data_IF_087814589839
#
_entry.id   IF_087814589839
#
_cell.length_a   1.000
_cell.length_b   1.000
_cell.length_c   1.000
_cell.angle_alpha   90.00
_cell.angle_beta   90.00
_cell.angle_gamma   90.00
#
_symmetry.space_group_name_H-M   'P 1'
#
loop_
_entity.id
_entity.type
_entity.pdbx_description
1 polymer ?
#
# COMPACT_ATOMS: atom_id res chain seq x y z
N UNK A 1 -4.71 10.65 16.57
CA UNK A 1 -4.33 9.26 17.35
C UNK A 1 -4.04 8.13 16.29
N UNK A 2 -3.34 7.25 16.27
CA UNK A 2 -2.42 6.40 15.47
C UNK A 2 -3.65 5.34 16.02
N UNK A 3 -4.25 4.41 16.12
CA UNK A 3 -5.44 3.42 15.68
C UNK A 3 -5.09 2.01 15.54
N UNK A 4 -4.79 1.72 14.24
CA UNK A 4 -4.43 0.63 13.36
C UNK A 4 -3.12 0.59 13.52
N UNK A 5 -2.55 -0.34 14.73
CA UNK A 5 -1.03 -0.46 14.89
C UNK A 5 -0.67 -0.40 16.13
N UNK A 6 -1.74 0.33 17.24
CA UNK A 6 -1.91 -0.04 18.33
C UNK A 6 -2.46 -0.37 19.17
N UNK A 7 -3.74 -0.50 18.54
CA UNK A 7 -5.00 -1.29 19.43
C UNK A 7 -5.16 -2.60 18.26
N UNK A 8 -4.88 -4.34 19.13
CA UNK A 8 -5.40 -5.28 18.73
C UNK A 8 -6.68 -5.60 18.37
N UNK A 9 -7.02 -6.23 17.63
CA UNK A 9 -8.21 -6.62 16.79
C UNK A 9 -8.95 -7.92 17.33
N UNK A 10 -8.37 -8.58 18.21
CA UNK A 10 -8.59 -9.65 19.06
C UNK A 10 -9.83 -9.28 19.47
N UNK A 11 -10.48 -8.49 20.13
CA UNK A 11 -11.38 -8.35 20.86
C UNK A 11 -12.48 -7.30 20.50
N UNK A 12 -12.01 -6.71 19.09
CA UNK A 12 -12.57 -5.33 18.95
C UNK A 12 -12.91 -5.03 16.85
N UNK A 13 -13.70 -4.81 16.29
CA UNK A 13 -13.76 -4.38 15.43
C UNK A 13 -12.92 -3.10 15.24
N UNK A 14 -11.95 -2.78 14.75
CA UNK A 14 -11.01 -1.56 14.40
C UNK A 14 -11.92 -0.90 13.39
N UNK A 15 -12.57 -0.89 12.33
CA UNK A 15 -13.30 -0.57 11.72
C UNK A 15 -14.04 0.63 12.18
N UNK A 16 -15.07 0.18 13.30
CA UNK A 16 -15.92 0.58 14.01
C UNK A 16 -15.18 1.49 15.53
N UNK A 17 -14.36 1.40 14.98
CA UNK A 17 -13.46 1.97 16.30
C UNK A 17 -13.34 3.96 16.03
N UNK A 18 -13.77 4.05 17.12
CA UNK A 18 -13.73 5.62 17.02
C UNK A 18 -12.70 6.38 16.43
N UNK A 19 -13.03 7.47 15.60
CA UNK A 19 -11.61 7.80 15.21
C UNK A 19 -10.73 7.42 13.93
N UNK A 20 -11.03 6.29 13.38
CA UNK A 20 -10.22 5.38 13.06
C UNK A 20 -10.60 6.01 11.55
N UNK A 21 -11.85 5.93 11.21
CA UNK A 21 -12.56 6.46 9.70
C UNK A 21 -12.21 5.62 8.74
N UNK A 22 -11.77 4.81 8.32
CA UNK A 22 -11.79 3.74 7.38
C UNK A 22 -12.83 2.99 7.03
N UNK A 23 -12.99 2.82 5.88
CA UNK A 23 -13.74 1.76 5.41
C UNK A 23 -13.43 0.70 4.52
N UNK A 24 -14.46 -0.68 5.57
CA UNK A 24 -13.93 -1.92 4.71
C UNK A 24 -14.23 -1.98 3.23
N UNK A 25 -14.04 -2.63 2.40
CA UNK A 25 -14.48 -2.58 0.78
C UNK A 25 -14.38 -3.83 0.73
N UNK A 26 -15.65 -4.94 -0.18
CA UNK A 26 -15.23 -6.33 -0.65
C UNK A 26 -14.16 -6.43 -1.91
N UNK A 27 -13.17 -7.51 -1.78
CA UNK A 27 -11.85 -7.22 -2.71
C UNK A 27 -12.87 -8.05 -3.89
N UNK A 28 -11.55 -7.84 -5.06
CA UNK A 28 -11.64 -8.03 -6.15
C UNK A 28 -12.09 -9.92 -6.35
N UNK A 29 -11.02 -10.48 -5.65
CA UNK A 29 -10.64 -11.45 -6.07
C UNK A 29 -10.25 -12.62 -4.19
N UNK A 30 -10.28 -11.88 -3.91
CA UNK A 30 -9.93 -12.75 -2.38
C UNK A 30 -11.28 -12.28 -1.16
N UNK A 31 -11.33 -13.21 0.59
CA UNK A 31 -12.52 -12.75 0.83
C UNK A 31 -12.31 -11.44 1.70
N UNK A 32 -10.59 -11.69 2.37
CA UNK A 32 -10.31 -10.38 2.73
C UNK A 32 -10.69 -8.92 2.43
N UNK A 33 -11.20 -8.18 3.13
CA UNK A 33 -11.56 -6.99 2.90
C UNK A 33 -10.32 -5.92 2.29
N UNK A 34 -10.42 -4.93 1.46
CA UNK A 34 -9.33 -3.95 1.68
C UNK A 34 -10.20 -2.90 2.02
N UNK A 35 -9.47 -1.43 2.60
CA UNK A 35 -9.71 -0.42 2.73
C UNK A 35 -9.98 0.63 1.66
N UNK A 36 -11.44 1.10 1.79
CA UNK A 36 -11.48 1.87 0.82
C UNK A 36 -11.15 3.40 0.11
N UNK A 37 -10.38 4.14 1.12
CA UNK A 37 -9.21 5.25 1.48
C UNK A 37 -8.09 5.09 0.82
N UNK A 38 -7.53 3.47 1.04
CA UNK A 38 -6.52 3.59 -0.10
C UNK A 38 -5.98 3.52 -1.00
N UNK A 39 -5.02 4.26 -1.71
CA UNK A 39 -4.71 4.67 -2.97
C UNK A 39 -4.08 3.57 -4.20
N UNK A 40 -3.42 2.33 -3.04
CA UNK A 40 -3.48 1.10 -3.73
C UNK A 40 -3.81 0.07 -2.98
N UNK A 41 -3.74 -1.38 -3.70
CA UNK A 41 -4.25 -2.69 -3.16
C UNK A 41 -3.58 -3.78 -3.88
N UNK A 42 -3.09 -4.51 -3.25
CA UNK A 42 -2.07 -5.72 -3.35
C UNK A 42 -3.02 -6.95 -2.77
N UNK A 43 -4.26 -8.02 -3.11
CA UNK A 43 -5.11 -8.69 -2.30
C UNK A 43 -3.86 -10.00 -3.27
N UNK A 44 -3.35 -10.54 -1.79
CA UNK A 44 -2.37 -11.70 -1.79
C UNK A 44 -3.02 -13.20 -1.16
N UNK A 45 -2.65 -14.14 -1.69
CA UNK A 45 -2.83 -15.37 -1.10
C UNK A 45 -1.37 -15.61 -0.51
N UNK A 46 -1.64 -16.31 0.94
CA UNK A 46 -0.32 -16.87 1.62
C UNK A 46 -0.19 -18.48 0.94
N UNK A 47 0.89 -18.36 0.37
CA UNK A 47 1.87 -19.06 -0.08
C UNK A 47 2.81 -19.81 0.66
N UNK A 48 3.11 -19.48 1.69
CA UNK A 48 4.27 -19.67 3.02
C UNK A 48 4.17 -18.93 3.98
N UNK A 49 4.48 -19.58 4.70
CA UNK A 49 4.81 -19.58 6.78
C UNK A 49 6.27 -19.78 6.91
N UNK A 50 7.04 -18.90 7.28
CA UNK A 50 8.20 -18.77 8.09
C UNK A 50 8.07 -18.57 9.21
N UNK A 51 8.55 -19.32 10.73
CA UNK A 51 8.86 -19.00 11.10
C UNK A 51 10.48 -18.04 11.83
N UNK A 52 10.39 -17.02 12.28
CA UNK A 52 11.63 -16.42 12.03
C UNK A 52 11.22 -15.63 13.98
N UNK A 53 12.13 -16.46 14.93
CA UNK A 53 12.13 -15.90 16.26
C UNK A 53 11.11 -15.90 17.07
N UNK A 54 10.35 -15.02 17.45
CA UNK A 54 9.17 -14.61 17.71
C UNK A 54 8.55 -13.64 16.92
N UNK A 55 8.70 -13.53 15.68
CA UNK A 55 7.78 -13.66 14.21
C UNK A 55 7.27 -14.48 13.30
N UNK A 56 6.29 -14.57 12.69
CA UNK A 56 5.96 -15.33 11.92
C UNK A 56 6.15 -14.42 10.08
N UNK A 57 6.76 -14.48 9.32
CA UNK A 57 6.93 -14.15 8.05
C UNK A 57 6.04 -14.65 7.60
N UNK A 58 5.02 -14.10 6.58
CA UNK A 58 4.06 -14.63 5.54
C UNK A 58 4.46 -14.19 4.21
N UNK A 59 4.79 -15.12 3.32
CA UNK A 59 5.26 -15.21 1.98
C UNK A 59 3.55 -14.99 1.73
N UNK A 60 3.11 -13.57 0.22
CA UNK A 60 1.61 -13.89 -0.18
C UNK A 60 2.33 -13.79 -1.59
N UNK A 61 1.30 -14.29 -3.08
CA UNK A 61 1.57 -14.59 -3.91
C UNK A 61 0.21 -13.33 -4.10
N UNK A 62 0.64 -12.28 -5.14
CA UNK A 62 -0.24 -11.49 -6.01
C UNK A 62 -1.31 -12.33 -6.62
N UNK A 63 -2.83 -11.81 -6.06
CA UNK A 63 -3.62 -12.76 -7.20
C UNK A 63 -4.30 -11.49 -7.64
N UNK A 64 -4.10 -10.50 -7.51
CA UNK A 64 -4.43 -9.13 -8.23
C UNK A 64 -4.04 -7.57 -7.67
N UNK A 65 -3.92 -6.63 -8.23
CA UNK A 65 -3.26 -5.65 -7.98
C UNK A 65 -4.16 -3.94 -8.69
N UNK A 66 -4.22 -3.03 -7.55
CA UNK A 66 -5.03 -2.29 -8.30
C UNK A 66 -4.83 -0.66 -7.93
N UNK A 67 -4.50 0.17 -7.70
CA UNK A 67 -4.50 1.49 -7.69
C UNK A 67 -5.72 2.67 -8.18
N UNK A 68 -5.52 3.53 -7.57
CA UNK A 68 -6.33 4.88 -8.06
C UNK A 68 -5.52 5.40 -9.64
N UNK A 69 -6.03 5.56 -10.29
CA UNK A 69 -5.48 5.90 -11.90
C UNK A 69 -4.86 7.52 -11.67
N UNK A 70 -5.03 7.74 -10.68
CA UNK A 70 -4.04 9.25 -10.50
C UNK A 70 -2.47 8.98 -10.20
N UNK A 71 -2.51 8.00 -9.18
CA UNK A 71 -1.50 7.21 -8.44
C UNK A 71 -0.66 6.28 -9.50
N UNK A 72 -1.49 5.77 -10.32
CA UNK A 72 -0.67 4.66 -11.19
C UNK A 72 -1.17 4.53 -12.46
N UNK A 73 -0.49 4.87 -13.68
CA UNK A 73 -1.58 4.56 -15.23
C UNK A 73 -1.50 3.37 -15.37
N UNK A 74 -1.09 2.06 -14.98
CA UNK A 74 -0.81 0.88 -15.53
C UNK A 74 1.02 0.60 -15.57
N UNK A 75 1.71 1.51 -15.93
CA UNK A 75 3.04 1.20 -16.19
C UNK A 75 4.16 2.00 -15.23
N UNK A 76 3.93 3.31 -14.73
CA UNK A 76 4.32 4.24 -13.70
C UNK A 76 3.83 4.46 -12.75
N UNK A 77 4.13 4.57 -11.57
CA UNK A 77 3.90 4.97 -10.13
C UNK A 77 3.90 6.75 -10.19
N UNK A 78 2.91 7.62 -10.28
CA UNK A 78 3.27 8.96 -9.78
C UNK A 78 3.54 9.16 -8.45
N UNK A 79 4.41 9.54 -8.19
CA UNK A 79 4.72 10.00 -6.73
C UNK A 79 4.39 11.61 -6.77
N UNK A 80 3.72 12.22 -7.32
CA UNK A 80 3.38 13.73 -7.32
C UNK A 80 1.71 13.47 -7.15
N UNK A 81 0.97 12.47 -7.37
CA UNK A 81 -0.42 12.42 -7.10
C UNK A 81 -0.67 11.86 -5.39
N UNK A 82 0.17 11.87 -4.56
CA UNK A 82 0.00 11.18 -3.22
C UNK A 82 1.23 11.76 -2.44
N UNK A 83 1.22 11.90 -1.29
CA UNK A 83 2.05 12.35 0.03
C UNK A 83 2.23 11.00 0.67
N UNK A 84 3.33 10.28 0.08
CA UNK A 84 3.21 9.10 1.15
C UNK A 84 3.37 9.07 3.03
N UNK A 85 2.86 8.04 3.31
CA UNK A 85 3.26 8.17 4.72
C UNK A 85 4.48 7.12 4.81
N UNK A 86 6.09 7.47 5.13
CA UNK A 86 6.60 6.87 5.94
C UNK A 86 6.72 6.37 7.13
N UNK A 87 7.24 5.50 8.13
CA UNK A 87 7.76 4.44 9.85
C UNK A 87 8.59 4.93 9.67
N UNK A 88 8.99 6.24 10.38
CA UNK A 88 10.81 6.12 10.99
C UNK A 88 11.08 5.59 11.99
N UNK A 89 10.17 4.91 12.92
CA UNK A 89 9.80 4.32 14.36
C UNK A 89 8.95 5.34 14.96
N UNK A 90 8.87 4.45 16.19
CA UNK A 90 7.73 5.23 17.35
C UNK A 90 7.13 6.16 16.63
N UNK A 91 6.43 7.41 16.94
CA UNK A 91 5.59 8.18 16.13
C UNK A 91 5.48 9.00 15.37
N UNK A 92 7.19 8.35 14.65
CA UNK A 92 7.29 9.66 13.98
C UNK A 92 6.98 8.64 11.96
N UNK A 93 6.09 9.38 11.41
CA UNK A 93 5.24 9.48 10.61
C UNK A 93 5.41 10.37 9.16
N UNK A 94 6.53 10.72 8.76
CA UNK A 94 6.54 11.89 7.76
C UNK A 94 5.76 11.05 6.54
N UNK A 95 5.39 12.72 5.88
CA UNK A 95 4.98 12.79 4.44
C UNK A 95 6.14 12.76 3.81
N UNK A 96 6.07 12.19 2.40
CA UNK A 96 6.87 12.02 1.17
C UNK A 96 7.36 14.09 1.57
N UNK A 97 8.53 14.17 1.32
CA UNK A 97 8.71 15.34 1.32
C UNK A 97 9.13 15.70 -0.28
N UNK A 98 10.14 17.23 -0.55
CA UNK A 98 10.05 17.97 -1.61
C UNK A 98 10.89 16.84 -2.33
N UNK A 99 10.55 16.98 -3.80
CA UNK A 99 11.01 15.44 -4.78
C UNK A 99 12.06 16.51 -5.71
N UNK A 100 13.56 16.17 -5.39
CA UNK A 100 14.82 16.47 -6.61
C UNK A 100 14.77 15.58 -7.49
N UNK A 101 14.90 16.09 -8.85
CA UNK A 101 15.11 15.29 -10.01
C UNK A 101 16.42 15.53 -10.07
N UNK A 102 17.34 14.17 -9.89
CA UNK A 102 18.39 14.29 -9.59
C UNK A 102 19.18 14.10 -11.20
N UNK A 103 19.93 15.15 -11.37
CA UNK A 103 20.79 15.74 -12.22
C UNK A 103 21.63 14.20 -12.86
N UNK A 104 21.08 13.36 -12.67
CA UNK A 104 21.62 12.24 -13.30
C UNK A 104 20.73 11.26 -13.88
N UNK A 105 19.70 11.31 -13.97
CA UNK A 105 18.51 10.50 -14.18
C UNK A 105 18.31 11.80 -15.97
N UNK A 106 19.26 11.25 -16.91
CA UNK A 106 18.61 11.76 -18.42
C UNK A 106 18.12 10.50 -18.89
N UNK A 107 16.96 10.23 -18.67
CA UNK A 107 16.39 9.11 -19.71
C UNK A 107 15.53 9.91 -20.36
N UNK A 108 16.17 9.79 -21.61
CA UNK A 108 15.57 9.77 -23.18
C UNK A 108 14.43 9.18 -23.24
N UNK A 109 13.34 9.47 -23.53
CA UNK A 109 11.99 8.57 -23.72
C UNK A 109 12.13 7.71 -24.83
N UNK A 110 11.66 6.31 -24.14
CA UNK A 110 12.07 5.44 -25.01
C UNK A 110 10.72 5.12 -25.94
N UNK A 111 10.53 5.31 -26.65
CA UNK A 111 9.44 5.55 -28.03
C UNK A 111 8.65 4.27 -27.59
N UNK A 112 7.49 4.53 -27.46
CA UNK A 112 6.06 3.72 -27.65
C UNK A 112 6.23 2.65 -28.79
N UNK A 113 6.85 1.40 -28.30
CA UNK A 113 6.44 0.83 -29.02
C UNK A 113 5.19 0.11 -29.87
N UNK A 114 4.77 0.83 -30.97
CA UNK A 114 3.37 0.00 -31.66
C UNK A 114 3.30 -1.28 -31.01
N UNK A 115 1.96 -1.56 -30.67
CA UNK A 115 1.80 -3.12 -30.73
C UNK A 115 0.80 -3.50 -31.95
N UNK A 116 1.90 -4.15 -32.70
CA UNK A 116 1.34 -4.96 -34.20
C UNK A 116 0.48 -5.81 -33.52
#
# INVERSE_FOLDING_TARGET
MKKCGTLSGRDRDKFREVGVGLTPKPSRRLKAPVVKEGIAHLECRVVKKVEVGDHTLFVGEVVEAYADERVFDGEKFNPEAVELIYQLGRDALPLSGEREKPGWINLKPTKKRKKT
#
